data_IF_023273578266
#
_entry.id   IF_023273578266
#
_cell.length_a   1.000
_cell.length_b   1.000
_cell.length_c   1.000
_cell.angle_alpha   90.00
_cell.angle_beta   90.00
_cell.angle_gamma   90.00
#
_symmetry.space_group_name_H-M   'P 1'
#
loop_
_entity.id
_entity.type
_entity.pdbx_description
1 polymer ?
#
# COMPACT_ATOMS: atom_id res chain seq x y z
N UNK A 1 11.42 6.74 -18.28
CA UNK A 1 10.71 6.74 -17.09
C UNK A 1 10.51 8.50 -16.78
N UNK A 2 9.06 8.83 -17.21
CA UNK A 2 8.96 10.25 -17.51
C UNK A 2 9.26 11.08 -15.87
N UNK A 3 9.61 12.48 -15.94
CA UNK A 3 10.43 13.31 -14.84
C UNK A 3 9.06 13.22 -13.48
N UNK A 4 8.02 13.80 -14.45
CA UNK A 4 6.95 13.67 -13.40
C UNK A 4 6.37 12.28 -12.36
N UNK A 5 6.70 10.87 -13.27
CA UNK A 5 6.17 9.66 -12.27
C UNK A 5 7.58 9.81 -11.34
N UNK A 6 8.99 10.11 -11.52
CA UNK A 6 9.70 10.24 -10.04
C UNK A 6 9.55 11.48 -9.33
N UNK A 7 9.32 12.21 -9.56
CA UNK A 7 8.27 13.21 -8.52
C UNK A 7 7.27 12.76 -8.13
N UNK A 8 6.33 11.94 -8.25
CA UNK A 8 5.14 11.69 -7.22
C UNK A 8 5.50 10.08 -6.31
N UNK A 9 6.77 9.53 -7.00
CA UNK A 9 6.88 8.47 -6.18
C UNK A 9 7.67 8.79 -5.29
N UNK A 10 8.61 9.78 -5.29
CA UNK A 10 9.65 10.72 -4.33
C UNK A 10 8.66 11.38 -3.25
N UNK A 11 7.58 12.21 -3.54
CA UNK A 11 6.57 12.72 -2.40
C UNK A 11 5.54 11.83 -1.75
N UNK A 12 5.73 10.29 -2.46
CA UNK A 12 4.76 9.34 -1.89
C UNK A 12 5.31 8.89 -0.87
N UNK A 13 6.91 8.46 -1.02
CA UNK A 13 7.64 8.04 -0.05
C UNK A 13 8.37 8.91 0.91
N UNK A 14 7.99 10.13 0.65
CA UNK A 14 8.50 11.55 1.87
C UNK A 14 7.00 11.02 3.00
N UNK A 15 6.14 11.21 2.19
CA UNK A 15 4.79 10.83 3.09
C UNK A 15 4.68 9.51 3.61
N UNK A 16 5.08 8.53 3.31
CA UNK A 16 5.15 7.02 3.98
C UNK A 16 5.99 7.04 4.99
N UNK A 17 7.03 8.13 5.04
CA UNK A 17 8.41 7.84 5.98
C UNK A 17 7.60 8.67 7.00
N UNK A 18 7.26 9.80 6.60
CA UNK A 18 6.51 10.51 7.21
C UNK A 18 5.51 10.01 8.71
N UNK A 19 4.56 9.21 8.04
CA UNK A 19 3.95 8.24 8.54
C UNK A 19 4.34 7.27 9.21
N UNK A 20 5.41 6.81 9.27
CA UNK A 20 6.09 5.76 10.02
C UNK A 20 6.33 6.67 11.30
N UNK A 21 7.17 7.72 11.09
CA UNK A 21 7.77 8.98 12.47
C UNK A 21 6.75 9.12 13.72
N UNK A 22 5.22 9.81 12.58
CA UNK A 22 4.36 10.33 13.64
C UNK A 22 3.37 9.08 14.11
N UNK A 23 3.14 7.88 14.05
CA UNK A 23 2.47 7.00 14.31
C UNK A 23 3.20 6.08 15.29
N UNK A 24 2.43 6.14 16.54
CA UNK A 24 3.54 5.60 17.77
C UNK A 24 3.24 3.76 17.51
N UNK A 25 4.58 3.45 17.33
CA UNK A 25 4.41 1.62 17.41
C UNK A 25 4.55 1.32 16.34
N UNK A 26 4.72 1.59 15.56
CA UNK A 26 4.58 1.78 13.32
C UNK A 26 5.98 1.62 13.17
N UNK A 27 6.24 0.01 12.33
CA UNK A 27 7.64 -0.58 11.71
C UNK A 27 7.72 -0.18 10.36
N UNK A 28 6.44 -0.01 9.84
CA UNK A 28 6.59 0.39 8.36
C UNK A 28 5.86 0.99 7.93
N UNK A 29 5.41 1.31 6.62
CA UNK A 29 4.12 2.18 6.07
C UNK A 29 3.82 1.64 4.52
N UNK A 30 3.28 2.04 4.17
CA UNK A 30 3.04 2.21 2.72
C UNK A 30 2.08 3.24 1.94
N UNK A 31 2.32 3.70 0.50
CA UNK A 31 0.78 4.61 0.53
C UNK A 31 0.60 3.90 -1.09
N UNK A 32 -0.45 3.74 -1.15
CA UNK A 32 -1.13 3.33 -2.80
C UNK A 32 -1.92 4.60 -3.61
N UNK A 33 -1.29 5.10 -4.68
CA UNK A 33 -2.26 5.64 -5.69
C UNK A 33 -3.28 4.88 -6.34
N UNK A 34 -4.46 5.09 -6.38
CA UNK A 34 -5.71 3.70 -6.74
C UNK A 34 -6.41 4.81 -8.23
N UNK A 35 -6.49 4.34 -9.45
CA UNK A 35 -7.97 5.24 -10.18
C UNK A 35 -8.94 4.82 -9.76
N UNK A 36 -9.85 5.66 -10.11
CA UNK A 36 -11.44 5.25 -9.42
C UNK A 36 -11.85 4.36 -9.06
N UNK A 37 -11.36 3.30 -10.49
CA UNK A 37 -11.79 2.05 -10.48
C UNK A 37 -11.07 0.89 -9.53
N UNK A 38 -9.84 1.34 -8.91
CA UNK A 38 -9.21 1.01 -7.73
C UNK A 38 -8.07 -0.15 -8.18
N UNK A 39 -7.76 0.53 -9.91
CA UNK A 39 -6.76 -0.46 -9.94
C UNK A 39 -5.32 0.71 -9.89
N UNK A 40 -4.26 0.26 -9.38
CA UNK A 40 -3.06 0.75 -9.16
C UNK A 40 -2.39 1.92 -10.26
N UNK A 41 -1.92 3.23 -9.64
CA UNK A 41 -1.33 3.85 -10.36
C UNK A 41 0.04 3.77 -10.12
N UNK A 42 0.74 4.35 -8.60
CA UNK A 42 1.91 3.65 -8.53
C UNK A 42 1.68 3.38 -6.77
N UNK A 43 2.76 2.73 -6.13
CA UNK A 43 3.22 2.66 -4.31
C UNK A 43 4.25 3.01 -4.26
N UNK A 44 4.30 2.95 -3.04
CA UNK A 44 5.53 2.81 -1.88
C UNK A 44 5.51 2.37 -0.84
N UNK A 45 6.27 1.75 -0.48
CA UNK A 45 6.60 1.12 1.10
C UNK A 45 8.05 1.87 1.38
N UNK A 46 8.03 1.78 2.87
CA UNK A 46 9.14 1.73 3.86
C UNK A 46 10.04 0.64 4.12
N UNK A 47 9.46 -0.32 4.00
CA UNK A 47 9.88 -1.75 4.15
C UNK A 47 9.26 -2.41 3.04
N UNK A 48 9.95 -4.07 3.59
CA UNK A 48 9.54 -4.87 2.72
C UNK A 48 8.56 -5.67 2.87
N UNK A 49 7.67 -5.64 4.08
CA UNK A 49 6.34 -6.11 4.04
C UNK A 49 5.76 -5.48 3.06
N UNK A 50 5.49 -3.90 2.95
CA UNK A 50 4.86 -3.26 2.64
C UNK A 50 5.28 -3.44 0.80
N UNK A 51 6.69 -3.50 0.50
CA UNK A 51 6.65 -3.74 -1.00
C UNK A 51 5.85 -5.08 -1.46
N UNK A 52 5.88 -6.05 -0.68
CA UNK A 52 5.44 -7.30 -0.68
C UNK A 52 3.79 -7.25 -0.80
N UNK A 53 3.17 -6.75 0.25
CA UNK A 53 1.90 -6.24 0.22
C UNK A 53 1.42 -5.58 -1.11
N UNK A 54 2.08 -4.43 -1.98
CA UNK A 54 1.82 -3.97 -2.70
C UNK A 54 1.97 -5.06 -3.88
N UNK A 55 3.07 -5.88 -3.92
CA UNK A 55 2.64 -6.73 -5.42
C UNK A 55 1.74 -7.62 -5.34
N UNK A 56 0.90 -7.85 -3.89
CA UNK A 56 -0.65 -8.75 -3.71
C UNK A 56 -1.57 -7.60 -4.59
N UNK A 57 -1.34 -6.14 -4.46
CA UNK A 57 -1.95 -5.48 -5.18
C UNK A 57 -2.74 -5.56 -6.59
N UNK A 58 -1.45 -5.86 -7.40
CA UNK A 58 -1.51 -6.29 -9.04
C UNK A 58 -1.97 -7.73 -8.90
N UNK A 59 -1.69 -8.36 -7.81
CA UNK A 59 -1.80 -10.21 -8.54
C UNK A 59 -2.99 -10.55 -7.93
N UNK A 60 -3.75 -9.76 -6.71
CA UNK A 60 -5.21 -10.50 -6.62
C UNK A 60 -6.49 -9.15 -6.40
N UNK A 61 -7.63 -9.58 -7.24
CA UNK A 61 -8.61 -9.00 -7.11
C UNK A 61 -9.14 -8.68 -5.93
N UNK A 62 -9.10 -9.49 -5.21
CA UNK A 62 -9.71 -8.84 -3.97
C UNK A 62 -8.57 -8.15 -2.27
N UNK A 63 -7.43 -8.56 -3.42
CA UNK A 63 -6.40 -8.22 -1.56
C UNK A 63 -7.17 -7.13 -0.44
N UNK A 64 -6.34 -7.18 0.53
CA UNK A 64 -6.89 -6.71 1.80
C UNK A 64 -6.30 -4.92 1.74
N UNK A 65 -5.90 -4.70 0.65
CA UNK A 65 -5.62 -2.87 -0.05
C UNK A 65 -7.10 -2.58 -0.83
N UNK A 66 -7.02 -3.31 -1.49
CA UNK A 66 -8.30 -3.35 -2.69
C UNK A 66 -9.72 -3.53 -1.65
N UNK A 67 -9.93 -4.44 -0.92
CA UNK A 67 -11.14 -3.93 0.40
C UNK A 67 -11.09 -3.31 1.22
N UNK A 68 -9.80 -2.39 1.87
CA UNK A 68 -9.49 -1.42 2.28
C UNK A 68 -9.94 -0.21 1.42
N UNK A 69 -9.65 0.35 0.26
CA UNK A 69 -9.92 1.25 -0.93
C UNK A 69 -11.83 1.04 -1.21
N UNK A 70 -12.21 -0.13 -0.91
CA UNK A 70 -13.76 -0.59 -1.86
C UNK A 70 -14.48 0.12 -0.62
N UNK A 71 -14.48 -0.70 0.42
CA UNK A 71 -14.76 -0.23 1.63
C UNK A 71 -14.46 1.13 2.55
N UNK A 72 -13.78 1.90 2.12
CA UNK A 72 -12.86 3.12 2.90
C UNK A 72 -13.23 2.62 4.38
N UNK A 73 -12.22 1.20 4.42
CA UNK A 73 -12.04 0.56 5.85
C UNK A 73 -11.13 0.42 6.33
N UNK A 74 -10.94 0.26 7.33
CA UNK A 74 -9.39 -0.01 7.99
C UNK A 74 -9.47 -1.67 8.35
N UNK A 75 -8.82 -2.36 7.48
CA UNK A 75 -9.02 -3.89 7.07
C UNK A 75 -6.95 -4.04 8.18
N UNK A 76 -7.51 -5.11 8.92
CA UNK A 76 -6.09 -5.85 9.38
C UNK A 76 -5.80 -6.99 9.17
N UNK A 77 -4.81 -7.54 8.53
CA UNK A 77 -4.18 -8.61 8.43
C UNK A 77 -3.06 -9.07 9.57
N UNK A 78 -3.09 -10.50 9.65
CA UNK A 78 -2.29 -11.60 10.21
C UNK A 78 -1.62 -12.21 9.16
N UNK A 79 -0.24 -12.43 9.38
CA UNK A 79 0.53 -13.02 8.78
C UNK A 79 0.79 -14.65 9.07
N UNK A 80 -0.81 -15.29 9.28
CA UNK A 80 -1.14 -16.60 9.13
C UNK A 80 -2.44 -17.20 9.35
N UNK A 81 -3.22 -17.20 8.18
CA UNK A 81 -4.04 -18.26 8.46
C UNK A 81 -5.10 -18.42 7.11
N UNK A 82 -4.88 -19.72 6.46
CA UNK A 82 -6.28 -19.87 5.42
C UNK A 82 -7.52 -19.01 5.10
N UNK A 83 -7.92 -18.30 4.29
CA UNK A 83 -9.69 -18.47 4.22
C UNK A 83 -9.99 -17.72 2.85
N UNK A 84 -9.38 -16.18 2.59
CA UNK A 84 -10.12 -15.07 2.13
C UNK A 84 -8.46 -14.74 0.91
N UNK A 85 -7.39 -15.01 1.54
CA UNK A 85 -6.43 -14.39 0.63
C UNK A 85 -5.20 -15.09 0.81
N UNK A 86 -4.40 -15.48 -0.39
CA UNK A 86 -2.80 -16.26 -0.34
C UNK A 86 -2.02 -15.85 0.60
#
# INVERSE_FOLDING_TARGET
MSTRTATLTALLRELADNCVRIVPKVDGGGLSMLTTDGRRITSVATDQTGEQLNVLHDRYRDNPCTEAWRHAAVVGTVSSTAGRWP
#
